data_IF_038680310840
#
_entry.id   IF_038680310840
#
_cell.length_a   1.000
_cell.length_b   1.000
_cell.length_c   1.000
_cell.angle_alpha   90.00
_cell.angle_beta   90.00
_cell.angle_gamma   90.00
#
_symmetry.space_group_name_H-M   'P 1'
#
loop_
_entity.id
_entity.type
_entity.pdbx_description
1 polymer ?
#
# COMPACT_ATOMS: atom_id res chain seq x y z
N UNK A 1 21.02 -8.68 6.97
CA UNK A 1 19.55 -8.66 6.24
C UNK A 1 19.63 -8.10 5.26
N UNK A 2 18.46 -8.74 4.25
CA UNK A 2 18.79 -7.77 2.95
C UNK A 2 17.09 -7.52 2.41
N UNK A 3 17.22 -5.89 2.45
CA UNK A 3 16.31 -5.56 1.98
C UNK A 3 15.56 -5.39 0.26
N UNK A 4 14.69 -5.66 0.31
CA UNK A 4 13.62 -5.41 -1.37
C UNK A 4 12.86 -4.54 -1.55
N UNK A 5 12.06 -4.19 -2.66
CA UNK A 5 11.10 -3.85 -2.63
C UNK A 5 10.53 -3.94 -3.72
N UNK A 6 9.33 -4.38 -4.10
CA UNK A 6 8.52 -4.68 -5.27
C UNK A 6 8.06 -3.88 -6.53
N UNK A 7 8.45 -4.42 -7.56
CA UNK A 7 7.86 -3.68 -8.69
C UNK A 7 6.77 -4.37 -9.02
N UNK A 8 5.84 -3.47 -9.64
CA UNK A 8 4.43 -3.71 -10.34
C UNK A 8 4.16 -4.68 -10.93
N UNK A 9 5.21 -5.34 -11.87
CA UNK A 9 5.02 -6.97 -12.23
C UNK A 9 5.31 -7.55 -11.33
N UNK A 10 5.34 -7.57 -9.90
CA UNK A 10 5.37 -8.51 -9.22
C UNK A 10 6.69 -9.38 -8.59
N UNK A 11 7.94 -8.27 -8.77
CA UNK A 11 9.08 -8.89 -8.88
C UNK A 11 9.59 -8.39 -7.49
N UNK A 12 10.49 -8.95 -6.75
CA UNK A 12 11.73 -7.94 -5.66
C UNK A 12 12.73 -7.66 -6.76
N UNK A 13 12.75 -6.34 -5.88
CA UNK A 13 14.02 -5.50 -6.39
C UNK A 13 15.13 -5.14 -4.93
N UNK A 14 15.92 -5.82 -4.64
CA UNK A 14 16.86 -6.32 -3.92
C UNK A 14 17.86 -4.81 -3.73
N UNK A 15 17.53 -4.03 -2.66
CA UNK A 15 18.60 -2.77 -2.13
C UNK A 15 19.79 -3.39 -1.78
N UNK A 16 20.82 -2.35 -2.40
CA UNK A 16 22.36 -2.86 -2.25
C UNK A 16 22.86 -1.69 -1.07
N UNK A 17 22.90 -2.27 -0.03
CA UNK A 17 23.53 -1.69 1.16
C UNK A 17 23.55 -2.32 2.20
N UNK A 18 23.39 -2.01 3.22
CA UNK A 18 23.21 -2.66 4.57
C UNK A 18 22.53 -1.66 5.51
N UNK A 19 21.67 -1.59 6.45
CA UNK A 19 20.91 -0.72 7.08
C UNK A 19 20.53 -1.42 7.76
N UNK A 20 20.55 -0.66 9.55
CA UNK A 20 20.42 -1.22 10.39
C UNK A 20 18.70 -0.89 11.01
N UNK A 21 18.14 0.13 10.47
CA UNK A 21 17.18 1.05 10.87
C UNK A 21 16.82 1.65 9.61
N UNK A 22 15.75 2.23 9.66
CA UNK A 22 14.75 2.84 8.60
C UNK A 22 15.35 4.04 8.18
N UNK A 23 16.37 4.88 9.21
CA UNK A 23 16.49 6.43 9.50
C UNK A 23 18.06 6.46 8.69
N UNK A 24 18.73 5.36 8.67
CA UNK A 24 19.96 4.84 7.78
C UNK A 24 19.93 4.66 6.33
N UNK A 25 18.60 4.07 6.02
CA UNK A 25 17.85 3.89 4.78
C UNK A 25 17.70 4.92 4.04
N UNK A 26 16.64 5.82 4.72
CA UNK A 26 16.20 7.25 4.28
C UNK A 26 18.11 8.34 4.57
N UNK A 27 18.62 8.36 4.95
CA UNK A 27 19.59 9.06 5.24
C UNK A 27 21.20 8.73 3.57
N UNK A 28 21.06 7.24 3.60
CA UNK A 28 22.20 6.55 2.31
C UNK A 28 21.26 6.42 0.87
N UNK A 29 19.54 6.84 0.57
CA UNK A 29 19.13 6.68 -0.43
C UNK A 29 18.10 7.77 -0.70
N UNK A 30 18.05 8.26 0.41
CA UNK A 30 16.63 9.56 0.02
C UNK A 30 15.33 9.25 0.48
N UNK A 31 14.41 10.15 0.88
CA UNK A 31 12.96 9.27 0.94
C UNK A 31 12.36 8.50 -0.41
N UNK A 32 13.03 9.18 -1.36
CA UNK A 32 12.35 8.22 -2.40
C UNK A 32 13.70 7.74 -3.55
N UNK A 33 13.18 6.09 -3.36
CA UNK A 33 14.09 5.39 -3.61
C UNK A 33 13.76 4.70 -5.57
N UNK A 34 14.87 5.34 -6.22
CA UNK A 34 14.38 5.45 -7.60
C UNK A 34 15.00 3.69 -7.70
N UNK A 35 14.04 2.75 -8.59
CA UNK A 35 14.55 1.66 -8.82
C UNK A 35 14.41 1.34 -10.51
N UNK A 36 15.39 0.72 -11.31
CA UNK A 36 14.87 -0.41 -12.19
C UNK A 36 15.02 -1.35 -12.14
N UNK A 37 13.82 -2.20 -12.39
CA UNK A 37 13.23 -3.34 -12.54
C UNK A 37 14.37 -4.55 -13.54
N UNK A 38 14.89 -5.26 -12.94
CA UNK A 38 15.80 -6.09 -13.89
C UNK A 38 15.04 -7.36 -14.96
N UNK A 39 13.66 -7.27 -14.24
CA UNK A 39 13.03 -8.31 -15.21
C UNK A 39 11.90 -7.92 -16.62
N UNK A 40 11.33 -6.65 -16.02
CA UNK A 40 10.73 -6.12 -17.12
C UNK A 40 11.09 -4.67 -17.57
N UNK A 41 12.17 -3.96 -16.79
CA UNK A 41 13.21 -3.18 -17.57
C UNK A 41 12.19 -1.60 -17.38
N UNK A 42 11.00 -1.89 -16.31
CA UNK A 42 10.69 -0.39 -16.07
C UNK A 42 11.80 0.13 -15.20
N UNK A 43 11.68 1.31 -14.82
CA UNK A 43 11.98 2.32 -13.99
C UNK A 43 10.46 2.99 -12.93
N UNK A 44 10.85 3.39 -11.73
CA UNK A 44 9.86 3.57 -10.82
C UNK A 44 10.27 4.47 -9.43
N UNK A 45 10.02 4.45 -8.57
CA UNK A 45 9.88 5.12 -7.31
C UNK A 45 9.29 4.67 -6.31
N UNK A 46 9.46 4.13 -4.95
CA UNK A 46 9.32 3.62 -3.71
C UNK A 46 9.51 4.58 -2.75
N UNK A 47 8.77 4.80 -1.90
CA UNK A 47 9.05 5.36 -0.43
C UNK A 47 10.29 4.24 0.54
N UNK A 48 10.88 4.94 0.92
CA UNK A 48 11.66 4.19 1.73
C UNK A 48 11.16 3.27 2.63
N UNK A 49 9.56 4.13 2.95
CA UNK A 49 9.04 3.04 4.06
C UNK A 49 8.65 1.81 3.71
N UNK A 50 7.93 1.81 2.09
CA UNK A 50 7.38 0.81 1.40
C UNK A 50 9.42 -0.46 0.97
N UNK A 51 9.39 -0.59 1.90
CA UNK A 51 10.75 -1.54 1.56
C UNK A 51 10.72 -2.63 2.74
N UNK A 52 11.06 -4.34 2.06
CA UNK A 52 10.43 -5.40 3.25
C UNK A 52 12.47 -5.91 3.35
N UNK A 53 11.72 -6.83 4.17
CA UNK A 53 12.62 -7.41 5.08
C UNK A 53 13.00 -8.72 4.63
N UNK A 54 13.66 -8.90 3.90
CA UNK A 54 14.42 -10.65 3.69
C UNK A 54 14.50 -11.42 4.93
N UNK A 55 13.56 -12.15 5.18
CA UNK A 55 13.82 -13.32 6.22
C UNK A 55 14.46 -14.50 5.85
N UNK A 56 14.97 -15.46 7.15
CA UNK A 56 15.81 -16.29 6.27
C UNK A 56 14.30 -17.31 6.37
N UNK A 57 13.85 -17.99 4.87
CA UNK A 57 12.70 -18.88 5.12
C UNK A 57 13.17 -20.13 5.84
N UNK A 58 11.47 -20.66 6.51
CA UNK A 58 12.35 -21.56 7.41
C UNK A 58 13.05 -23.36 6.80
N UNK A 59 12.43 -23.33 4.98
CA UNK A 59 13.15 -24.28 4.43
C UNK A 59 15.09 -23.97 5.04
N UNK A 60 15.67 -22.45 5.13
CA UNK A 60 16.95 -22.66 5.22
C UNK A 60 17.56 -23.03 7.00
N UNK A 61 16.36 -22.57 7.55
CA UNK A 61 16.31 -23.38 8.99
C UNK A 61 16.67 -25.03 8.68
N UNK A 62 15.28 -25.36 8.25
CA UNK A 62 15.34 -27.09 8.25
C UNK A 62 16.98 -27.75 7.59
N UNK A 63 17.12 -26.88 6.59
CA UNK A 63 18.45 -27.27 6.02
C UNK A 63 19.59 -27.36 6.91
N UNK A 64 19.74 -25.89 7.70
CA UNK A 64 20.83 -26.31 8.39
C UNK A 64 21.04 -26.89 9.76
N UNK A 65 19.47 -27.35 10.16
CA UNK A 65 19.58 -28.23 11.15
C UNK A 65 19.53 -29.75 10.59
N UNK A 66 19.18 -30.16 9.23
CA UNK A 66 19.87 -31.72 8.74
C UNK A 66 21.39 -31.51 8.43
N UNK A 67 22.13 -30.32 7.82
CA UNK A 67 23.34 -30.68 7.94
C UNK A 67 23.73 -30.56 9.27
N UNK A 68 23.37 -29.43 10.94
CA UNK A 68 24.04 -30.36 11.62
C UNK A 68 24.01 -31.38 12.32
N UNK A 69 22.43 -31.91 12.12
CA UNK A 69 22.20 -33.39 12.67
C UNK A 69 23.58 -34.22 11.75
N UNK A 70 23.83 -34.45 10.12
CA UNK A 70 24.88 -35.18 9.51
C UNK A 70 26.00 -34.82 9.81
N UNK A 71 26.26 -33.66 10.40
CA UNK A 71 27.46 -33.59 10.22
C UNK A 71 27.87 -34.05 11.72
N UNK A 72 26.84 -33.40 12.74
CA UNK A 72 27.37 -34.20 14.17
C UNK A 72 27.57 -35.79 14.18
N UNK A 73 26.71 -36.25 13.08
CA UNK A 73 27.18 -37.75 13.17
C UNK A 73 28.26 -38.18 12.28
N UNK A 74 28.64 -37.20 11.05
CA UNK A 74 29.70 -37.89 10.55
C UNK A 74 31.13 -37.28 11.73
N UNK A 75 31.44 -36.73 12.38
CA UNK A 75 32.50 -35.98 13.31
C UNK A 75 32.47 -37.14 14.56
N UNK A 76 30.99 -37.20 14.72
CA UNK A 76 31.00 -37.96 16.45
C UNK A 76 31.26 -39.54 16.21
N UNK A 77 31.36 -40.67 15.45
CA UNK A 77 30.99 -41.26 14.78
C UNK A 77 33.05 -42.17 14.98
N UNK A 78 33.42 -40.96 13.52
CA UNK A 78 34.93 -41.43 13.90
C UNK A 78 35.62 -40.92 15.30
N UNK A 79 35.47 -39.63 15.94
CA UNK A 79 35.76 -39.14 17.46
C UNK A 79 35.84 -40.30 18.28
N UNK A 80 34.74 -41.06 18.17
CA UNK A 80 34.36 -42.90 19.26
C UNK A 80 35.32 -43.39 18.43
N UNK A 81 35.31 -43.91 17.58
CA UNK A 81 36.65 -44.90 16.80
C UNK A 81 38.30 -44.40 17.66
N UNK A 82 38.78 -42.97 17.62
CA UNK A 82 39.95 -42.55 17.91
C UNK A 82 39.90 -42.47 20.20
N UNK A 83 38.85 -43.17 20.29
CA UNK A 83 38.76 -43.14 21.59
C UNK A 83 38.43 -41.77 22.84
N UNK A 84 37.75 -40.83 21.95
CA UNK A 84 37.79 -39.38 22.76
C UNK A 84 36.14 -39.69 23.39
N UNK A 85 36.99 -39.12 24.25
CA UNK A 85 35.38 -39.16 25.91
C UNK A 85 34.17 -38.52 24.62
N UNK A 86 33.00 -39.07 25.29
CA UNK A 86 32.18 -39.47 24.99
C UNK A 86 31.14 -37.67 25.37
N UNK A 87 31.50 -37.02 26.39
CA UNK A 87 31.26 -35.76 26.85
C UNK A 87 31.82 -34.80 26.21
N UNK A 88 33.06 -34.93 25.24
CA UNK A 88 33.70 -33.85 24.40
C UNK A 88 32.51 -34.23 23.05
N UNK A 89 32.48 -35.33 22.79
CA UNK A 89 31.48 -35.65 21.54
C UNK A 89 30.25 -35.03 21.59
N UNK A 90 29.68 -35.00 22.96
CA UNK A 90 28.66 -34.15 22.90
C UNK A 90 27.85 -32.57 22.68
N UNK A 91 28.96 -31.98 23.19
CA UNK A 91 29.30 -31.01 23.63
C UNK A 91 29.16 -30.41 22.46
N UNK A 92 30.18 -30.42 21.20
CA UNK A 92 30.45 -29.82 19.67
C UNK A 92 29.16 -29.66 19.00
N UNK A 93 28.12 -30.41 19.08
CA UNK A 93 26.93 -30.19 18.63
C UNK A 93 26.08 -29.35 19.48
N UNK A 94 25.95 -29.70 20.77
CA UNK A 94 25.40 -28.17 21.35
C UNK A 94 25.89 -26.96 21.15
N UNK A 95 27.42 -27.14 21.19
CA UNK A 95 27.82 -25.77 21.06
C UNK A 95 27.47 -24.87 19.63
N UNK A 96 27.68 -25.72 18.85
CA UNK A 96 27.21 -25.13 17.57
C UNK A 96 25.70 -25.10 17.24
N UNK A 97 24.64 -25.78 18.03
CA UNK A 97 23.56 -25.46 17.99
C UNK A 97 22.86 -24.24 18.97
N UNK A 98 23.54 -23.55 20.14
CA UNK A 98 24.01 -22.85 20.96
C UNK A 98 24.86 -21.29 19.53
N UNK A 99 25.60 -21.31 19.36
CA UNK A 99 25.84 -20.22 18.21
C UNK A 99 24.76 -20.23 17.33
N UNK A 100 24.21 -21.43 16.82
CA UNK A 100 23.12 -21.00 15.90
C UNK A 100 22.06 -20.08 16.04
N UNK A 101 21.72 -20.86 17.74
CA UNK A 101 20.38 -19.97 17.51
C UNK A 101 20.66 -18.76 18.35
N UNK A 102 22.01 -18.33 18.93
CA UNK A 102 22.23 -17.21 19.04
C UNK A 102 22.42 -16.08 17.57
N UNK A 103 22.47 -16.34 16.68
CA UNK A 103 22.92 -15.77 15.57
C UNK A 103 21.31 -15.72 15.04
N UNK A 104 20.64 -16.83 14.99
CA UNK A 104 19.07 -16.52 14.36
C UNK A 104 18.42 -15.48 15.15
N UNK A 105 18.79 -15.61 16.75
CA UNK A 105 17.58 -14.48 17.52
C UNK A 105 18.19 -13.04 17.70
N UNK A 106 19.44 -12.74 16.74
CA UNK A 106 20.55 -11.53 16.84
C UNK A 106 20.18 -11.12 15.12
N UNK A 107 19.23 -12.16 14.34
CA UNK A 107 19.07 -11.89 12.88
C UNK A 107 17.66 -11.22 13.39
N UNK A 108 16.57 -11.95 13.96
CA UNK A 108 15.21 -11.74 14.57
C UNK A 108 15.42 -10.39 14.93
N UNK A 109 16.05 -9.62 16.32
CA UNK A 109 16.20 -8.69 17.08
C UNK A 109 16.67 -7.76 15.94
N UNK A 110 17.58 -8.08 14.68
CA UNK A 110 17.66 -6.69 14.12
C UNK A 110 16.59 -6.27 13.07
N UNK A 111 16.27 -7.57 12.75
CA UNK A 111 14.45 -7.49 11.62
C UNK A 111 13.43 -6.60 12.75
N UNK A 112 13.27 -6.83 13.35
CA UNK A 112 11.96 -6.39 14.75
C UNK A 112 13.04 -4.85 14.99
N UNK A 113 14.37 -4.64 15.39
CA UNK A 113 14.58 -3.08 15.09
C UNK A 113 14.12 -2.43 14.23
N UNK A 114 14.49 -2.82 12.66
CA UNK A 114 14.14 -2.12 11.54
C UNK A 114 12.63 -2.13 11.45
N UNK A 115 11.84 -3.03 11.33
CA UNK A 115 10.00 -2.82 11.19
C UNK A 115 9.61 -2.02 12.16
N UNK A 116 10.28 -1.82 13.17
CA UNK A 116 9.88 -1.06 14.71
C UNK A 116 10.53 0.71 14.24
N UNK A 117 11.22 0.88 13.50
CA UNK A 117 11.65 2.02 13.49
C UNK A 117 11.16 2.67 12.15
N UNK A 118 10.87 1.29 11.07
CA UNK A 118 9.86 1.96 9.87
C UNK A 118 8.48 2.21 10.21
N UNK A 119 7.54 2.17 11.33
CA UNK A 119 6.67 2.26 11.60
C UNK A 119 6.33 3.57 12.53
N UNK A 120 7.61 3.61 13.19
CA UNK A 120 7.92 4.71 13.96
C UNK A 120 8.75 6.40 12.94
N UNK A 121 8.74 6.11 11.59
CA UNK A 121 9.75 6.87 10.91
C UNK A 121 8.17 7.92 10.31
N UNK A 122 8.80 8.97 10.07
CA UNK A 122 7.84 10.03 9.39
C UNK A 122 7.70 9.79 8.11
N UNK A 123 6.09 9.97 7.67
CA UNK A 123 6.27 9.78 5.92
C UNK A 123 6.74 10.64 5.17
N UNK A 124 7.38 10.18 4.22
CA UNK A 124 8.15 10.58 3.05
C UNK A 124 7.56 11.34 2.71
N UNK A 125 8.75 13.02 2.50
CA UNK A 125 8.02 13.73 1.89
C UNK A 125 8.08 13.71 0.28
N UNK A 126 7.15 14.01 -0.54
CA UNK A 126 7.57 14.12 -1.68
C UNK A 126 8.06 15.87 -2.24
N UNK A 127 9.13 16.21 -2.89
CA UNK A 127 9.78 17.18 -3.08
C UNK A 127 8.53 17.32 -4.82
N UNK A 128 9.22 18.84 -4.93
CA UNK A 128 8.40 19.27 -6.46
C UNK A 128 9.11 18.31 -7.90
N UNK A 129 10.30 18.26 -7.25
CA UNK A 129 11.22 17.57 -8.43
C UNK A 129 11.19 16.33 -8.70
N UNK A 130 10.77 15.77 -7.61
CA UNK A 130 10.46 14.34 -7.66
C UNK A 130 9.13 13.90 -8.16
N UNK A 131 8.05 14.83 -7.70
CA UNK A 131 6.76 14.66 -8.58
C UNK A 131 6.60 14.94 -9.88
N UNK A 132 7.82 15.37 -10.24
CA UNK A 132 7.68 15.71 -12.03
C UNK A 132 8.11 14.07 -12.33
N UNK A 133 8.75 13.63 -11.85
CA UNK A 133 9.68 11.72 -12.33
C UNK A 133 8.57 10.85 -12.25
N UNK A 134 7.30 11.33 -11.34
CA UNK A 134 5.95 10.03 -10.97
C UNK A 134 5.67 10.21 -12.65
N UNK A 135 5.25 9.25 -13.03
CA UNK A 135 3.70 9.26 -14.19
C UNK A 135 2.82 9.75 -13.50
N UNK A 136 1.51 9.73 -14.23
CA UNK A 136 0.45 10.50 -13.06
C UNK A 136 0.10 9.46 -12.63
N UNK A 137 -0.35 7.95 -12.88
CA UNK A 137 -1.11 7.00 -11.98
C UNK A 137 -0.37 6.78 -10.72
N UNK A 138 1.60 7.02 -10.93
CA UNK A 138 2.43 6.00 -10.00
C UNK A 138 2.27 7.43 -8.99
N UNK A 139 1.76 9.10 -9.34
CA UNK A 139 1.75 10.23 -8.64
C UNK A 139 0.37 10.07 -7.81
N UNK A 140 -0.81 9.65 -8.21
CA UNK A 140 -2.13 9.58 -7.64
C UNK A 140 -2.04 8.10 -6.43
N UNK A 141 -1.19 6.91 -6.92
CA UNK A 141 -1.19 5.68 -6.19
C UNK A 141 0.02 6.67 -5.01
N UNK A 142 0.87 7.12 -4.85
CA UNK A 142 1.42 7.66 -3.64
C UNK A 142 0.75 8.45 -2.50
N UNK A 143 -0.01 9.39 -3.53
CA UNK A 143 -0.66 9.96 -2.46
C UNK A 143 -1.96 8.93 -1.57
N UNK A 144 -2.66 8.54 -2.20
CA UNK A 144 -3.55 7.35 -2.17
C UNK A 144 -3.05 6.13 -0.89
N UNK A 145 -1.48 5.74 -1.00
CA UNK A 145 -1.12 4.87 -0.40
C UNK A 145 -0.32 5.59 0.94
N UNK A 146 0.26 6.66 0.76
CA UNK A 146 0.84 7.13 1.75
C UNK A 146 0.70 8.52 2.64
N UNK A 147 -0.47 9.13 2.30
CA UNK A 147 -1.14 9.85 2.94
C UNK A 147 -2.21 9.44 3.42
N UNK A 148 -2.75 9.26 4.99
CA UNK A 148 -3.10 8.97 5.65
C UNK A 148 -4.78 9.58 5.13
N UNK A 149 -5.95 9.30 5.03
CA UNK A 149 -7.18 9.48 4.65
C UNK A 149 -7.91 10.96 5.50
N UNK A 150 -6.85 11.67 5.59
CA UNK A 150 -6.91 13.06 6.34
C UNK A 150 -7.93 14.09 5.23
N UNK A 151 -9.21 13.38 5.68
CA UNK A 151 -10.26 14.63 5.05
C UNK A 151 -10.47 15.94 5.22
N UNK A 152 -9.95 15.71 6.38
CA UNK A 152 -9.80 17.37 7.59
C UNK A 152 -9.27 18.48 6.86
N UNK A 153 -8.25 17.93 5.74
CA UNK A 153 -7.47 19.17 5.24
C UNK A 153 -8.09 19.09 3.88
N UNK A 154 -8.57 20.47 3.42
CA UNK A 154 -9.47 21.11 1.98
C UNK A 154 -8.83 20.12 0.50
N UNK A 155 -7.14 20.27 0.81
CA UNK A 155 -6.87 19.62 -0.45
C UNK A 155 -6.62 17.92 -0.32
N UNK A 156 -6.28 17.61 0.65
CA UNK A 156 -6.85 16.03 0.87
C UNK A 156 -7.94 15.72 0.30
N UNK A 157 -8.83 16.25 0.82
CA UNK A 157 -9.97 16.02 0.65
C UNK A 157 -10.24 16.10 -0.88
N UNK A 158 -10.02 16.84 -1.37
CA UNK A 158 -9.72 16.59 -2.74
C UNK A 158 -9.59 15.92 -3.75
N UNK A 159 -8.31 15.60 -3.23
CA UNK A 159 -7.71 14.39 -3.70
C UNK A 159 -8.38 12.86 -3.84
N UNK A 160 -8.65 12.72 -2.39
CA UNK A 160 -9.88 11.71 -2.04
C UNK A 160 -10.93 11.81 -2.70
N UNK A 161 -11.55 12.69 -2.38
CA UNK A 161 -13.12 12.75 -3.14
C UNK A 161 -13.09 12.38 -4.98
N UNK A 162 -11.47 13.04 -5.41
CA UNK A 162 -11.15 12.63 -6.81
C UNK A 162 -10.88 11.17 -7.12
N UNK A 163 -9.80 10.74 -6.24
CA UNK A 163 -9.61 9.32 -6.28
C UNK A 163 -10.76 8.42 -6.67
N UNK A 164 -11.31 8.84 -5.40
CA UNK A 164 -12.87 7.47 -5.46
C UNK A 164 -13.44 7.25 -6.61
N UNK A 165 -13.53 8.08 -7.25
CA UNK A 165 -14.50 8.31 -8.96
C UNK A 165 -13.77 7.94 -9.68
N UNK A 166 -12.05 7.93 -9.99
CA UNK A 166 -11.30 7.17 -10.45
C UNK A 166 -11.09 5.54 -10.41
N UNK A 167 -10.81 5.09 -9.26
CA UNK A 167 -10.79 3.53 -9.11
C UNK A 167 -12.27 2.73 -9.03
N UNK A 168 -13.38 3.49 -9.42
CA UNK A 168 -14.73 3.12 -9.38
C UNK A 168 -14.49 2.44 -10.86
N UNK A 169 -13.95 1.27 -11.43
CA UNK A 169 -14.60 0.40 -12.37
C UNK A 169 -15.80 -0.11 -12.45
N UNK A 170 -16.51 0.04 -11.48
CA UNK A 170 -17.75 -0.28 -11.29
C UNK A 170 -18.83 -0.26 -12.12
N UNK A 171 -19.13 -0.70 -13.08
CA UNK A 171 -20.96 -0.32 -13.69
C UNK A 171 -22.27 -0.11 -12.56
N UNK A 172 -21.89 0.40 -11.35
CA UNK A 172 -22.70 1.50 -10.51
C UNK A 172 -22.32 2.37 -9.82
N UNK A 173 -21.69 3.56 -10.10
CA UNK A 173 -21.24 4.53 -9.25
C UNK A 173 -21.76 4.45 -8.28
N UNK A 174 -22.69 5.39 -8.37
CA UNK A 174 -23.34 6.51 -7.34
C UNK A 174 -24.04 5.34 -6.43
N UNK A 175 -24.61 4.13 -6.88
CA UNK A 175 -24.91 3.46 -5.54
C UNK A 175 -24.04 2.67 -5.00
N UNK A 176 -22.81 2.39 -5.21
CA UNK A 176 -21.47 2.44 -4.22
C UNK A 176 -21.06 3.03 -3.68
N UNK A 177 -21.06 4.45 -4.25
CA UNK A 177 -20.85 5.92 -3.57
C UNK A 177 -21.44 5.85 -2.40
N UNK A 178 -23.01 6.33 -2.46
CA UNK A 178 -23.92 6.44 -1.21
C UNK A 178 -23.76 5.06 -0.08
N UNK A 179 -23.40 4.21 -0.55
CA UNK A 179 -23.66 2.93 0.18
C UNK A 179 -22.44 3.22 1.09
N UNK A 180 -20.98 2.94 0.22
CA UNK A 180 -20.07 3.28 1.19
C UNK A 180 -19.84 4.33 2.11
N UNK A 181 -20.28 5.97 1.25
CA UNK A 181 -19.98 7.03 2.39
C UNK A 181 -20.84 6.48 3.55
N UNK A 182 -22.23 6.00 3.44
CA UNK A 182 -23.06 5.28 4.83
C UNK A 182 -22.47 4.93 5.89
N UNK A 183 -21.28 3.98 5.20
CA UNK A 183 -21.12 2.51 5.90
C UNK A 183 -19.56 3.09 6.84
N UNK A 184 -18.67 4.35 6.10
CA UNK A 184 -17.17 4.39 6.79
C UNK A 184 -17.38 5.79 7.42
N UNK A 185 -18.50 6.29 6.72
CA UNK A 185 -18.26 8.19 7.48
C UNK A 185 -19.44 8.19 8.15
N UNK A 186 -19.27 8.88 9.54
CA UNK A 186 -20.30 9.18 10.43
C UNK A 186 -20.94 10.61 9.73
N UNK A 187 -20.57 11.37 8.86
CA UNK A 187 -21.02 12.37 8.31
C UNK A 187 -20.91 12.05 6.54
N UNK A 188 -21.90 11.38 6.25
CA UNK A 188 -21.72 10.51 4.55
C UNK A 188 -21.92 12.22 3.93
N UNK A 189 -20.92 12.06 2.91
CA UNK A 189 -21.29 13.25 1.77
C UNK A 189 -22.64 12.82 0.66
N UNK A 190 -23.57 13.76 0.85
CA UNK A 190 -24.44 13.92 -0.34
C UNK A 190 -23.96 13.87 -1.83
N UNK A 191 -22.55 13.95 -2.44
CA UNK A 191 -22.40 13.95 -3.50
C UNK A 191 -21.79 15.62 -3.64
N UNK A 192 -21.53 16.24 -2.88
CA UNK A 192 -21.16 18.08 -2.63
C UNK A 192 -20.08 17.98 -2.74
N UNK A 193 -19.32 16.99 -1.69
CA UNK A 193 -17.65 17.07 -1.33
C UNK A 193 -17.32 16.60 -2.99
N UNK A 194 -17.84 15.93 -3.52
CA UNK A 194 -17.34 14.91 -4.52
C UNK A 194 -17.40 15.93 -5.93
N UNK A 195 -18.37 16.74 -5.83
CA UNK A 195 -19.04 17.58 -7.14
C UNK A 195 -17.78 19.08 -6.60
N UNK A 196 -17.34 19.14 -5.61
CA UNK A 196 -16.47 20.44 -5.43
C UNK A 196 -15.00 19.75 -5.93
N UNK A 197 -15.16 18.80 -5.61
CA UNK A 197 -13.46 18.22 -6.39
C UNK A 197 -13.14 18.08 -7.15
N UNK A 198 -14.08 17.61 -8.09
CA UNK A 198 -13.79 17.54 -9.23
C UNK A 198 -14.17 19.13 -10.13
N UNK A 199 -15.00 19.95 -10.02
CA UNK A 199 -14.60 21.21 -9.83
C UNK A 199 -13.01 21.72 -10.12
N UNK A 200 -12.90 21.53 -8.64
CA UNK A 200 -11.88 22.01 -8.07
C UNK A 200 -10.35 21.33 -9.16
N UNK A 201 -10.49 20.27 -9.41
CA UNK A 201 -9.75 19.56 -10.27
C UNK A 201 -9.96 20.15 -11.93
N UNK A 202 -10.97 20.73 -12.19
CA UNK A 202 -11.04 21.25 -13.77
C UNK A 202 -12.08 20.09 -14.51
N UNK A 203 -12.61 19.00 -13.34
CA UNK A 203 -13.50 17.97 -14.08
C UNK A 203 -15.03 17.94 -14.16
N UNK A 204 -15.15 19.24 -14.94
CA UNK A 204 -16.71 19.84 -15.38
C UNK A 204 -17.55 18.96 -15.80
N UNK A 205 -16.99 18.30 -17.04
CA UNK A 205 -18.25 17.16 -17.17
C UNK A 205 -19.17 16.00 -16.45
N UNK A 206 -17.16 15.40 -15.43
CA UNK A 206 -17.64 14.68 -14.72
C UNK A 206 -18.58 15.34 -13.04
N UNK A 207 -18.50 16.29 -13.08
CA UNK A 207 -19.22 17.40 -12.14
C UNK A 207 -20.77 17.14 -12.45
N UNK A 208 -20.97 17.84 -13.48
CA UNK A 208 -21.88 18.04 -13.73
C UNK A 208 -22.99 16.59 -13.74
N UNK A 209 -22.31 15.61 -13.92
CA UNK A 209 -22.90 14.53 -14.05
C UNK A 209 -23.20 13.78 -12.55
N UNK A 210 -22.49 14.03 -11.67
CA UNK A 210 -22.37 14.30 -10.13
C UNK A 210 -23.43 15.15 -10.01
N UNK A 211 -23.49 16.67 -10.36
CA UNK A 211 -24.70 16.88 -9.57
C UNK A 211 -26.05 16.50 -10.13
N UNK A 212 -25.97 15.92 -11.10
CA UNK A 212 -27.61 15.02 -11.26
C UNK A 212 -27.72 13.85 -10.70
N UNK A 213 -26.71 13.13 -10.39
CA UNK A 213 -26.55 11.96 -9.29
C UNK A 213 -27.22 12.56 -8.05
N UNK A 214 -26.58 13.69 -7.71
CA UNK A 214 -26.72 14.32 -6.24
C UNK A 214 -28.50 14.70 -6.09
N UNK A 215 -28.93 14.96 -7.52
CA UNK A 215 -30.63 15.49 -7.26
C UNK A 215 -31.33 14.50 -7.36
N UNK A 216 -31.15 13.45 -7.66
CA UNK A 216 -31.73 12.11 -7.81
C UNK A 216 -31.32 11.19 -6.58
N UNK A 217 -30.28 11.69 -5.19
CA UNK A 217 -30.03 11.00 -4.11
C UNK A 217 -31.24 12.34 -3.43
N UNK A 218 -31.03 13.18 -3.55
CA UNK A 218 -31.98 14.06 -2.68
C UNK A 218 -33.44 13.71 -2.65
N UNK A 219 -33.98 13.31 -3.70
CA UNK A 219 -35.28 13.33 -4.32
C UNK A 219 -35.30 12.13 -3.44
N UNK A 220 -34.66 10.83 -3.54
CA UNK A 220 -35.38 9.45 -2.89
C UNK A 220 -34.35 9.19 -1.64
N UNK A 221 -33.87 10.57 -0.90
CA UNK A 221 -32.94 10.15 -0.40
C UNK A 221 -33.37 8.88 1.42
N UNK A 222 -35.00 9.42 1.64
CA UNK A 222 -35.50 8.59 2.76
C UNK A 222 -35.37 6.83 2.20
N UNK A 223 -35.30 6.56 0.97
CA UNK A 223 -35.86 5.07 0.09
C UNK A 223 -34.10 4.82 -0.10
N UNK A 224 -33.18 5.57 -0.40
CA UNK A 224 -31.26 4.89 -0.29
C UNK A 224 -31.40 4.86 1.13
N UNK A 225 -31.32 6.12 2.35
CA UNK A 225 -31.02 5.96 3.34
C UNK A 225 -31.27 4.96 4.39
N UNK A 226 -33.03 3.86 3.75
CA UNK A 226 -33.25 3.00 4.32
C UNK A 226 -32.58 1.50 3.96
N UNK A 227 -32.50 1.62 2.52
CA UNK A 227 -31.10 0.68 2.15
C UNK A 227 -29.67 0.63 2.33
N UNK A 228 -28.97 1.51 2.98
CA UNK A 228 -28.08 1.59 3.50
C UNK A 228 -27.56 1.59 4.99
N UNK A 229 -28.62 2.01 6.12
CA UNK A 229 -28.74 1.74 7.30
C UNK A 229 -29.08 -0.17 7.63
N UNK A 230 -29.49 -0.71 6.41
CA UNK A 230 -29.65 -2.17 6.69
C UNK A 230 -28.03 -2.49 6.41
N UNK A 231 -26.93 -2.89 7.16
CA UNK A 231 -25.51 -2.70 7.73
C UNK A 231 -25.36 -4.19 6.99
N UNK A 232 -26.26 -4.75 5.96
CA UNK A 232 -26.05 -6.43 5.68
C UNK A 232 -25.86 -6.24 4.00
N UNK A 233 -24.82 -7.04 3.41
CA UNK A 233 -25.13 -7.56 1.90
C UNK A 233 -26.30 -7.20 1.66
N UNK A 234 -27.53 -7.35 2.11
CA UNK A 234 -29.05 -6.94 1.35
C UNK A 234 -29.27 -5.78 1.14
N UNK A 235 -28.88 -4.83 2.25
CA UNK A 235 -29.01 -3.47 1.86
C UNK A 235 -28.38 -2.86 0.72
N UNK A 236 -26.94 -3.52 0.39
CA UNK A 236 -26.66 -2.93 -1.06
C UNK A 236 -27.47 -3.34 -2.46
N UNK A 237 -27.82 -5.29 -2.13
CA UNK A 237 -28.73 -5.23 -3.89
C UNK A 237 -30.07 -4.71 -3.35
N UNK A 238 -30.50 -4.34 -2.30
CA UNK A 238 -31.80 -3.49 -2.46
C UNK A 238 -31.37 -2.35 -3.07
N UNK A 239 -30.97 -1.31 -2.39
CA UNK A 239 -30.29 -0.20 -3.06
C UNK A 239 -29.81 -0.67 -4.86
N UNK A 240 -29.27 -1.57 -5.02
CA UNK A 240 -28.99 -2.02 -6.47
C UNK A 240 -30.15 -2.00 -7.55
N UNK A 241 -31.44 -2.44 -6.74
CA UNK A 241 -32.48 -3.10 -7.31
C UNK A 241 -33.59 -1.65 -7.49
N UNK A 242 -33.31 -0.49 -6.59
CA UNK A 242 -33.67 0.59 -7.38
C UNK A 242 -33.76 1.29 -8.68
N UNK A 243 -32.56 1.24 -9.05
CA UNK A 243 -31.77 1.16 -10.45
C UNK A 243 -32.13 2.43 -10.79
N UNK A 244 -32.04 3.92 -9.58
CA UNK A 244 -32.17 5.29 -9.67
C UNK A 244 -31.07 5.77 -10.73
N UNK A 245 -29.68 5.34 -10.68
CA UNK A 245 -28.63 6.13 -11.49
C UNK A 245 -28.08 5.92 -12.63
N UNK A 246 -28.99 4.72 -13.08
CA UNK A 246 -27.83 4.07 -14.55
C UNK A 246 -27.84 5.32 -15.31
N UNK A 247 -28.30 5.90 -15.68
CA UNK A 247 -28.02 7.12 -16.79
C UNK A 247 -26.81 7.60 -16.70
N UNK A 248 -26.70 7.81 -15.18
CA UNK A 248 -25.61 8.63 -14.50
C UNK A 248 -24.18 7.58 -14.71
N UNK A 249 -24.75 6.46 -14.34
CA UNK A 249 -23.29 5.75 -14.11
C UNK A 249 -23.01 5.62 -15.57
N UNK A 250 -24.00 5.10 -16.26
CA UNK A 250 -23.54 5.36 -18.53
C UNK A 250 -22.69 6.70 -18.78
N UNK A 251 -23.74 7.88 -18.32
CA UNK A 251 -22.68 9.19 -18.70
C UNK A 251 -21.17 9.12 -17.97
N UNK A 252 -21.21 8.85 -16.67
CA UNK A 252 -19.97 8.77 -16.23
C UNK A 252 -18.71 8.20 -16.84
N UNK A 253 -19.26 6.65 -16.95
CA UNK A 253 -18.55 5.68 -17.72
C UNK A 253 -18.14 6.30 -19.58
N UNK A 254 -18.94 7.25 -20.11
CA UNK A 254 -18.56 7.71 -21.36
C UNK A 254 -17.57 9.05 -21.09
N UNK A 255 -17.52 9.69 -20.00
CA UNK A 255 -17.21 10.89 -19.62
C UNK A 255 -15.44 10.65 -19.42
N UNK A 256 -15.32 9.14 -18.46
CA UNK A 256 -13.64 8.54 -18.99
C UNK A 256 -13.10 8.64 -19.99
N UNK A 257 -13.67 8.50 -21.37
CA UNK A 257 -12.80 8.61 -22.35
C UNK A 257 -13.08 10.05 -23.07
N UNK A 258 -13.40 10.77 -22.59
CA UNK A 258 -13.75 12.03 -23.29
C UNK A 258 -12.68 13.21 -21.96
N UNK A 259 -12.79 13.35 -20.86
CA UNK A 259 -12.29 14.07 -19.39
C UNK A 259 -11.34 12.62 -18.56
N UNK A 260 -10.41 12.80 -19.24
CA UNK A 260 -9.62 11.63 -18.04
C UNK A 260 -9.13 12.30 -17.36
N UNK A 261 -10.13 11.62 -15.80
CA UNK A 261 -9.62 12.17 -14.58
C UNK A 261 -7.84 11.79 -13.92
N UNK A 262 -7.31 11.12 -14.51
CA UNK A 262 -6.15 11.22 -14.02
C UNK A 262 -4.92 11.99 -14.17
N UNK A 263 -5.12 12.78 -15.31
CA UNK A 263 -4.28 14.02 -15.25
C UNK A 263 -4.44 14.97 -14.86
N UNK A 264 -6.00 15.19 -14.60
CA UNK A 264 -6.37 16.28 -14.03
C UNK A 264 -5.98 16.27 -12.56
N UNK A 265 -6.20 14.93 -11.76
CA UNK A 265 -5.95 14.61 -10.39
C UNK A 265 -4.30 14.48 -10.12
N UNK A 266 -3.36 14.45 -11.07
CA UNK A 266 -1.86 14.36 -11.05
C UNK A 266 -1.77 16.23 -11.07
N UNK A 267 -2.05 16.52 -11.88
CA UNK A 267 -1.97 18.06 -12.34
C UNK A 267 -2.43 18.83 -10.87
N UNK A 268 -3.24 18.46 -10.68
CA UNK A 268 -3.64 19.38 -8.95
C UNK A 268 -2.66 18.72 -8.02
N UNK A 269 -2.58 17.92 -8.13
CA UNK A 269 -1.30 17.15 -6.90
C UNK A 269 -0.04 17.83 -6.58
N UNK A 270 0.30 17.88 -7.98
CA UNK A 270 1.79 18.53 -8.35
C UNK A 270 1.69 19.85 -7.61
N UNK A 271 0.54 20.95 -8.41
CA UNK A 271 0.17 22.33 -7.99
C UNK A 271 0.24 22.52 -6.74
N UNK A 272 -0.38 21.86 -5.46
CA UNK A 272 -0.45 21.49 -4.05
C UNK A 272 0.00 20.64 -3.33
N UNK A 273 1.10 20.43 -3.64
CA UNK A 273 2.09 19.68 -3.15
C UNK A 273 2.51 19.61 -1.43
N UNK A 274 2.95 20.78 -1.34
CA UNK A 274 3.46 22.05 0.12
C UNK A 274 2.00 21.42 0.87
N UNK A 275 0.69 22.40 0.24
CA UNK A 275 -0.36 21.99 1.06
C UNK A 275 -1.01 20.82 1.43
N UNK A 276 -0.79 19.38 0.36
CA UNK A 276 -1.16 18.23 0.35
C UNK A 276 -0.06 17.71 1.87
N UNK A 277 0.85 17.76 2.02
CA UNK A 277 2.00 17.12 2.84
C UNK A 277 2.28 18.11 4.42
N UNK A 278 1.49 19.57 4.45
CA UNK A 278 1.32 20.24 5.36
C UNK A 278 0.83 19.49 7.09
#
# INVERSE_FOLDING_TARGET
>A
MKLYTLCNCGKRIYLKGHYATAGELRNQKGEIIPYKCPHCGKTGHHPYTNVWVRTWGPWRTVAILVAFILGGVAIVVPLQMLGADLITVIWIPFAALTIYTLLAKRESDAVELFNRTLEEAPLPRLTAEAATDFSDPDLIDWFDVEQPNDITNEYTQVVYYASVLNYLEAPRYFEWFYYYEANEHDTPDDGTLLYNSLITIGATHHAEIVQQAREIYLQHKDEIDQCVRSVTQDGYQTLLALNLFDKQDNATHEAFYSEPLVPLLAQYIRNNLDNLQS
#
